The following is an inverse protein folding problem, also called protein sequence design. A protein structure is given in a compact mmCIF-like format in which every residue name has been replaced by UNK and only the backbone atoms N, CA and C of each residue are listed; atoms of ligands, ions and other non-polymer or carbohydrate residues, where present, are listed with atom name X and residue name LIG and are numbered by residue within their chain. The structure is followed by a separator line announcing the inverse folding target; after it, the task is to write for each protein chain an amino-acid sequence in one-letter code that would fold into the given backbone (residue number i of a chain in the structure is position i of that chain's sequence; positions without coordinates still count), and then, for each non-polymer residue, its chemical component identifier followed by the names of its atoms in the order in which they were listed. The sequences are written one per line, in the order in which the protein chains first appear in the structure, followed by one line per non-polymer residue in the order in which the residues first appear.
data_IF_544843557644
#
_entry.id   IF_544843557644
#
_cell.length_a   1.000
_cell.length_b   1.000
_cell.length_c   1.000
_cell.angle_alpha   90.00
_cell.angle_beta   90.00
_cell.angle_gamma   90.00
#
_symmetry.space_group_name_H-M   'P 1'
#
loop_
_entity.id
_entity.type
_entity.pdbx_description
1 polymer ?
#
# COMPACT_ATOMS: atom_id res chain seq x y z
N UNK A 1 4.34 19.04 -12.47
CA UNK A 1 4.92 17.54 -13.20
C UNK A 1 4.40 17.51 -14.22
N UNK A 2 4.76 17.67 -15.90
CA UNK A 2 4.34 17.15 -16.85
C UNK A 2 3.79 15.75 -16.77
N UNK A 3 2.95 15.55 -17.37
CA UNK A 3 1.83 14.07 -17.35
C UNK A 3 2.59 13.46 -18.37
N UNK A 4 2.38 14.13 -19.54
CA UNK A 4 3.21 13.42 -20.75
C UNK A 4 4.20 13.05 -20.70
N UNK A 5 4.97 12.39 -19.51
CA UNK A 5 6.23 11.26 -19.79
C UNK A 5 5.94 10.45 -18.72
N UNK A 6 4.79 9.84 -18.40
CA UNK A 6 5.08 8.42 -17.87
C UNK A 6 4.87 7.34 -18.94
N UNK A 7 6.08 6.58 -18.71
CA UNK A 7 6.45 6.05 -19.71
C UNK A 7 4.99 4.92 -19.91
N UNK A 8 4.53 4.80 -20.64
CA UNK A 8 3.26 3.30 -21.08
C UNK A 8 2.89 2.85 -19.79
N UNK A 9 2.16 3.79 -19.09
CA UNK A 9 1.41 2.87 -17.79
C UNK A 9 -0.10 3.17 -18.38
N UNK A 10 -1.08 1.93 -17.99
CA UNK A 10 -2.46 1.08 -18.59
C UNK A 10 -2.90 1.34 -17.56
N UNK A 11 -4.33 1.88 -17.66
CA UNK A 11 -5.54 2.25 -16.70
C UNK A 11 -5.71 0.75 -17.09
N UNK A 12 -6.28 -0.37 -15.73
CA UNK A 12 -6.88 -1.36 -15.46
C UNK A 12 -8.52 -1.37 -14.76
N UNK A 13 -8.44 -0.05 -14.38
CA UNK A 13 -9.51 -0.07 -13.67
C UNK A 13 -10.04 1.60 -13.13
N UNK A 14 -11.34 1.89 -12.82
CA UNK A 14 -11.79 3.07 -12.48
C UNK A 14 -12.68 3.12 -11.08
N UNK A 15 -12.43 3.17 -10.25
CA UNK A 15 -13.17 3.53 -8.78
C UNK A 15 -13.67 4.48 -8.82
N UNK A 16 -15.37 5.13 -8.41
CA UNK A 16 -15.35 6.37 -8.25
C UNK A 16 -14.73 7.55 -9.23
N UNK A 17 -14.46 7.34 -10.38
CA UNK A 17 -13.63 8.38 -11.28
C UNK A 17 -12.64 8.75 -11.35
N UNK A 18 -11.53 7.91 -9.59
CA UNK A 18 -10.14 7.39 -9.73
C UNK A 18 -9.58 6.39 -10.73
N UNK A 19 -8.65 6.46 -11.69
CA UNK A 19 -7.99 5.89 -12.79
C UNK A 19 -6.90 4.67 -11.84
N UNK A 20 -7.15 3.48 -11.81
CA UNK A 20 -6.26 2.79 -11.70
C UNK A 20 -5.14 2.35 -12.61
N UNK A 21 -4.21 2.45 -12.45
CA UNK A 21 -3.39 2.55 -13.46
C UNK A 21 -1.71 2.20 -13.20
N UNK A 22 -1.52 0.96 -14.04
CA UNK A 22 -0.08 0.23 -13.74
C UNK A 22 0.88 0.62 -14.73
N UNK A 23 1.92 1.23 -14.25
CA UNK A 23 3.41 1.01 -14.96
C UNK A 23 3.81 -0.05 -15.51
N UNK A 24 4.55 -0.43 -16.67
CA UNK A 24 5.37 -1.64 -16.66
C UNK A 24 5.82 -2.53 -15.76
N UNK A 25 7.02 -1.56 -15.43
CA UNK A 25 7.56 -2.24 -14.11
C UNK A 25 6.99 -3.19 -13.06
N UNK A 26 5.92 -2.77 -12.70
CA UNK A 26 4.81 -3.63 -11.77
C UNK A 26 5.20 -5.03 -12.14
N UNK A 27 5.00 -5.35 -13.72
CA UNK A 27 4.95 -7.09 -13.94
C UNK A 27 6.64 -7.61 -13.43
N UNK A 28 7.44 -6.98 -13.79
CA UNK A 28 8.85 -7.24 -13.22
C UNK A 28 9.15 -7.54 -12.16
N UNK A 29 8.74 -6.53 -11.48
CA UNK A 29 8.66 -6.62 -9.89
C UNK A 29 7.96 -7.71 -9.19
N UNK A 30 6.92 -7.63 -9.70
CA UNK A 30 6.17 -8.98 -8.90
C UNK A 30 6.34 -9.97 -9.16
N UNK A 31 6.85 -10.50 -10.39
CA UNK A 31 7.61 -11.69 -10.82
C UNK A 31 8.52 -11.97 -10.05
N UNK A 32 9.70 -10.81 -9.57
CA UNK A 32 11.05 -11.45 -8.98
C UNK A 32 10.22 -11.46 -8.01
N UNK A 33 9.56 -10.82 -6.93
CA UNK A 33 8.87 -10.94 -6.01
C UNK A 33 7.98 -12.40 -5.29
N UNK A 34 7.69 -12.86 -6.30
CA UNK A 34 7.00 -14.35 -6.68
C UNK A 34 8.08 -15.24 -6.72
N UNK A 35 8.99 -14.96 -7.50
CA UNK A 35 9.97 -16.13 -7.87
C UNK A 35 11.02 -15.80 -6.51
N UNK A 36 11.54 -15.06 -5.53
CA UNK A 36 12.35 -14.99 -4.36
C UNK A 36 11.08 -15.87 -3.47
N UNK A 37 10.73 -15.32 -3.25
CA UNK A 37 9.68 -15.47 -2.11
C UNK A 37 9.62 -17.27 -2.36
N UNK A 38 8.76 -17.53 -3.48
CA UNK A 38 8.58 -18.97 -4.04
C UNK A 38 10.19 -20.22 -4.23
N UNK A 39 11.25 -19.41 -4.55
CA UNK A 39 12.53 -20.26 -4.92
C UNK A 39 13.71 -20.59 -3.43
N UNK A 40 13.41 -19.18 -2.66
CA UNK A 40 14.56 -18.79 -1.70
C UNK A 40 13.82 -18.62 -0.44
N UNK A 41 12.67 -18.48 -0.04
CA UNK A 41 12.36 -18.00 1.18
C UNK A 41 11.34 -19.00 1.73
N UNK A 42 9.95 -19.32 0.89
CA UNK A 42 9.50 -20.39 1.62
C UNK A 42 9.84 -22.21 1.59
N UNK A 43 10.74 -22.26 0.49
CA UNK A 43 12.02 -23.79 0.53
C UNK A 43 12.56 -23.82 1.73
N UNK A 44 13.21 -22.83 1.79
CA UNK A 44 14.41 -22.74 3.07
C UNK A 44 13.68 -23.07 4.48
N UNK A 45 12.16 -22.46 4.72
CA UNK A 45 11.68 -22.58 6.05
C UNK A 45 10.65 -23.76 5.83
N UNK A 46 10.12 -24.17 4.66
CA UNK A 46 9.18 -25.30 4.55
C UNK A 46 9.97 -26.16 3.41
N UNK A 47 10.77 -27.14 3.79
CA UNK A 47 11.22 -27.55 2.50
C UNK A 47 10.60 -29.21 2.62
N UNK A 48 9.44 -29.48 3.20
CA UNK A 48 8.66 -30.67 2.37
C UNK A 48 7.24 -30.29 1.92
N UNK A 49 7.32 -28.72 1.49
CA UNK A 49 6.36 -27.96 0.89
C UNK A 49 6.34 -28.60 -0.76
N UNK A 50 5.48 -29.01 -1.40
CA UNK A 50 5.51 -29.33 -3.43
C UNK A 50 5.47 -27.79 -3.61
N UNK A 51 6.52 -27.89 -4.69
CA UNK A 51 6.82 -26.50 -5.62
C UNK A 51 5.60 -25.86 -6.24
N UNK A 52 4.93 -26.74 -6.66
CA UNK A 52 3.25 -25.93 -6.75
C UNK A 52 2.59 -25.03 -5.31
N UNK A 53 2.47 -25.64 -4.19
CA UNK A 53 2.65 -24.90 -3.45
C UNK A 53 2.96 -23.89 -3.39
N UNK A 54 4.43 -23.73 -2.71
CA UNK A 54 4.99 -22.68 -2.76
C UNK A 54 4.58 -21.41 -3.49
N UNK A 55 5.05 -22.21 -4.66
CA UNK A 55 4.26 -20.93 -6.30
C UNK A 55 3.23 -20.05 -6.21
N UNK A 56 2.29 -21.11 -5.34
CA UNK A 56 0.75 -20.29 -5.69
C UNK A 56 0.68 -19.69 -3.94
N UNK A 57 1.12 -20.10 -2.68
CA UNK A 57 1.30 -19.18 -2.06
C UNK A 57 1.82 -18.11 -2.14
N UNK A 58 3.31 -18.02 -2.89
CA UNK A 58 3.82 -16.49 -3.05
C UNK A 58 3.26 -15.90 -4.18
N UNK A 59 2.49 -16.33 -4.90
CA UNK A 59 1.47 -15.46 -5.38
C UNK A 59 0.55 -14.77 -4.99
N UNK A 60 -0.46 -15.85 -4.00
CA UNK A 60 -1.36 -15.26 -3.47
C UNK A 60 -0.95 -14.50 -2.65
N UNK A 61 0.28 -14.23 -1.91
CA UNK A 61 0.82 -13.88 -0.42
C UNK A 61 1.19 -12.15 -1.46
N UNK A 62 1.75 -12.14 -2.47
CA UNK A 62 2.63 -10.83 -3.50
C UNK A 62 1.59 -9.97 -3.88
N UNK A 63 0.23 -11.14 -4.57
CA UNK A 63 -1.10 -10.40 -4.97
C UNK A 63 -1.90 -9.37 -3.77
N UNK A 64 -2.09 -10.64 -2.92
CA UNK A 64 -2.75 -9.64 -1.40
C UNK A 64 -1.85 -8.62 -1.14
N UNK A 65 -0.95 -8.61 -1.29
CA UNK A 65 0.17 -7.37 -0.52
C UNK A 65 -0.29 -6.42 -1.35
N UNK A 66 -0.31 -6.11 -2.96
CA UNK A 66 -0.26 -5.22 -3.78
C UNK A 66 -1.89 -4.84 -3.67
N UNK A 67 -3.09 -5.90 -3.47
CA UNK A 67 -4.15 -5.02 -2.98
C UNK A 67 -4.47 -4.40 -1.76
N UNK A 68 -3.66 -4.79 -1.00
CA UNK A 68 -2.95 -3.91 0.51
C UNK A 68 -2.83 -2.20 0.51
N UNK A 69 -1.79 -2.70 -0.84
CA UNK A 69 -1.49 -1.38 -1.02
C UNK A 69 -1.96 -0.51 -1.71
N UNK A 70 -3.21 -1.01 -2.82
CA UNK A 70 -4.35 -0.35 -3.28
C UNK A 70 -5.28 0.46 -2.21
N UNK A 71 -5.73 -0.19 -1.34
CA UNK A 71 -7.03 0.13 -0.59
C UNK A 71 -5.90 1.23 0.43
N UNK A 72 -4.90 1.22 0.88
CA UNK A 72 -3.57 2.05 1.33
C UNK A 72 -3.92 3.55 0.52
N UNK A 73 -3.46 3.64 -0.84
CA UNK A 73 -3.57 4.89 -1.20
C UNK A 73 -5.19 4.55 -1.95
N UNK A 74 -5.94 4.26 -1.92
CA UNK A 74 -7.65 4.49 -2.17
C UNK A 74 -8.21 4.99 -0.51
N UNK A 75 -7.33 4.96 0.24
CA UNK A 75 -8.12 5.41 1.70
C UNK A 75 -7.70 6.67 1.75
N UNK A 76 -6.32 7.47 1.15
CA UNK A 76 -5.72 8.81 1.16
C UNK A 76 -7.16 9.22 -0.13
N UNK A 77 -6.97 8.58 -0.78
CA UNK A 77 -7.68 8.98 -1.88
C UNK A 77 -9.41 9.39 -1.84
N UNK A 78 -9.81 9.02 -0.67
CA UNK A 78 -11.32 8.89 -0.37
C UNK A 78 -11.29 9.66 0.45
N UNK A 79 -10.25 9.97 1.34
CA UNK A 79 -10.20 11.19 2.35
C UNK A 79 -10.02 12.79 1.23
N UNK A 80 -9.24 12.54 0.43
CA UNK A 80 -8.37 13.94 0.20
C UNK A 80 -9.55 14.44 -0.12
N UNK A 81 -10.53 13.50 -1.23
CA UNK A 81 -11.98 13.76 -2.36
C UNK A 81 -12.76 14.77 -0.85
N UNK A 82 -13.30 13.86 0.17
CA UNK A 82 -14.22 13.64 1.72
C UNK A 82 -14.16 15.28 1.83
N UNK A 83 -12.22 16.03 1.53
CA UNK A 83 -11.85 17.08 2.48
C UNK A 83 -12.05 18.35 0.84
N UNK A 84 -12.62 18.01 -0.42
CA UNK A 84 -12.99 18.77 -1.36
C UNK A 84 -11.31 18.95 -2.16
N UNK A 85 -10.90 17.64 -2.32
CA UNK A 85 -9.75 17.75 -3.36
C UNK A 85 -9.89 16.92 -4.36
N UNK A 86 -9.30 17.28 -5.23
CA UNK A 86 -9.83 16.35 -6.74
C UNK A 86 -8.52 15.53 -7.23
N UNK A 87 -9.21 14.27 -7.03
CA UNK A 87 -8.27 12.88 -6.99
C UNK A 87 -8.41 12.04 -8.35
N UNK A 88 -7.85 12.15 -9.47
CA UNK A 88 -7.76 11.62 -10.51
C UNK A 88 -7.45 10.47 -10.98
N UNK A 89 -6.37 9.83 -10.16
CA UNK A 89 -5.58 8.77 -10.63
C UNK A 89 -4.56 8.14 -9.44
N UNK A 90 -4.69 6.95 -9.87
CA UNK A 90 -3.45 5.85 -8.77
C UNK A 90 -2.81 5.44 -9.74
N UNK A 91 -1.24 5.49 -9.53
CA UNK A 91 -0.16 4.76 -10.49
C UNK A 91 0.56 3.96 -9.83
N UNK A 92 0.45 2.42 -10.22
CA UNK A 92 1.29 1.38 -9.74
C UNK A 92 2.73 1.55 -9.85
N UNK A 93 3.93 1.85 -9.31
CA UNK A 93 5.28 1.21 -9.56
C UNK A 93 5.93 -0.04 -9.31
N UNK A 94 5.58 -0.69 -8.90
CA UNK A 94 5.33 -1.90 -8.05
C UNK A 94 5.75 -2.12 -6.74
N UNK A 95 6.17 -1.83 -5.73
CA UNK A 95 5.32 -1.99 -4.33
C UNK A 95 5.48 -0.95 -4.09
N UNK A 96 5.44 0.38 -4.91
CA UNK A 96 4.76 1.76 -4.50
C UNK A 96 4.00 1.69 -5.45
N UNK A 97 3.23 3.05 -4.76
CA UNK A 97 2.10 4.02 -5.90
C UNK A 97 2.24 5.40 -5.04
N UNK A 98 1.26 5.97 -6.35
CA UNK A 98 1.11 7.11 -5.82
C UNK A 98 -0.18 7.91 -6.62
N UNK A 99 -0.66 8.56 -5.73
CA UNK A 99 -2.15 8.82 -5.78
C UNK A 99 -2.07 10.60 -5.96
N UNK A 100 -2.02 10.52 -7.37
CA UNK A 100 -2.35 12.19 -8.14
C UNK A 100 -3.39 13.06 -7.87
N UNK A 101 -3.71 13.92 -7.14
CA UNK A 101 -4.75 14.74 -7.16
C UNK A 101 -4.03 16.43 -7.77
N UNK A 102 -5.48 17.04 -8.12
CA UNK A 102 -5.61 18.40 -8.32
C UNK A 102 -5.30 19.37 -7.76
N UNK A 103 -4.41 20.25 -8.41
CA UNK A 103 -3.73 21.35 -7.80
C UNK A 103 -4.36 21.85 -6.15
N UNK A 104 -3.72 21.93 -5.19
CA UNK A 104 -4.41 22.68 -3.83
C UNK A 104 -3.56 21.99 -2.94
N UNK A 105 -3.27 22.47 -1.54
CA UNK A 105 -3.02 21.97 -0.38
C UNK A 105 -3.94 22.10 0.43
N UNK A 106 -4.70 20.68 1.32
CA UNK A 106 -5.16 20.82 2.24
C UNK A 106 -5.28 21.54 3.26
N UNK A 107 -5.95 22.77 4.18
CA UNK A 107 -6.01 22.97 5.40
C UNK A 107 -4.88 21.67 6.19
N UNK A 108 -4.02 22.68 6.99
CA UNK A 108 -3.01 21.35 8.21
C UNK A 108 -3.86 20.49 8.29
N UNK A 109 -4.87 20.36 9.20
CA UNK A 109 -5.48 19.31 10.10
C UNK A 109 -6.12 18.33 9.10
N UNK A 110 -6.61 18.94 7.93
CA UNK A 110 -6.72 17.61 6.97
C UNK A 110 -5.89 17.21 6.71
N UNK A 111 -4.78 17.91 6.17
CA UNK A 111 -3.81 17.26 5.41
C UNK A 111 -3.17 16.04 6.57
N UNK A 112 -2.78 16.18 7.66
CA UNK A 112 -2.62 15.01 8.63
C UNK A 112 -3.56 13.89 8.55
N UNK A 113 -4.79 14.42 8.58
CA UNK A 113 -5.68 13.21 8.79
C UNK A 113 -5.51 12.25 7.16
N UNK A 114 -5.56 13.11 6.32
CA UNK A 114 -5.20 12.24 4.52
C UNK A 114 -3.79 11.60 5.08
N UNK A 115 -2.77 11.66 5.59
CA UNK A 115 -1.53 11.20 5.29
C UNK A 115 -1.18 10.39 6.14
N UNK A 116 -2.67 10.27 7.23
CA UNK A 116 -2.36 9.45 8.34
C UNK A 116 -3.32 7.84 7.91
N UNK A 117 -4.70 8.20 7.36
CA UNK A 117 -5.49 7.08 6.91
C UNK A 117 -4.98 5.73 6.15
N UNK A 118 -4.00 6.04 5.06
CA UNK A 118 -3.14 5.11 4.67
C UNK A 118 -2.23 4.17 5.48
N UNK A 119 -1.66 4.33 5.86
CA UNK A 119 -0.79 3.91 7.27
C UNK A 119 -2.22 3.04 8.20
N UNK A 120 -2.90 3.38 8.61
CA UNK A 120 -4.31 3.31 9.21
C UNK A 120 -4.86 2.40 8.71
N UNK A 121 -4.92 2.19 7.68
CA UNK A 121 -5.76 1.12 6.60
C UNK A 121 -4.82 -0.25 6.88
N UNK A 122 -3.25 0.14 7.00
CA UNK A 122 -2.67 -1.14 6.79
C UNK A 122 -2.33 -1.55 8.38
N UNK A 123 -2.20 -1.28 9.21
CA UNK A 123 -2.77 -1.41 10.65
C UNK A 123 -4.06 -2.39 10.75
N UNK A 124 -4.64 -2.06 9.88
CA UNK A 124 -6.35 -2.37 10.26
C UNK A 124 -6.45 -3.93 9.37
N UNK A 125 -5.53 -3.83 8.28
CA UNK A 125 -5.55 -5.16 7.22
C UNK A 125 -4.59 -6.10 7.61
N UNK A 126 -3.16 -5.87 8.97
CA UNK A 126 -2.67 -6.69 9.55
C UNK A 126 -3.34 -7.19 10.82
N UNK A 127 -4.26 -6.43 11.52
CA UNK A 127 -4.85 -6.68 12.33
C UNK A 127 -6.24 -8.05 12.37
N UNK A 128 -7.01 -7.45 10.61
CA UNK A 128 -7.60 -8.34 10.23
C UNK A 128 -6.68 -9.75 9.82
N UNK A 129 -5.47 -9.78 9.28
CA UNK A 129 -5.02 -10.91 8.57
C UNK A 129 -4.66 -11.50 10.25
N UNK A 130 -4.72 -10.92 10.86
CA UNK A 130 -3.99 -11.58 12.41
C UNK A 130 -5.46 -12.32 13.42
N UNK A 131 -6.15 -11.55 12.74
CA UNK A 131 -7.82 -11.94 13.58
C UNK A 131 -8.05 -13.41 12.88
N UNK A 132 -8.03 -13.15 11.77
CA UNK A 132 -8.50 -14.85 10.39
C UNK A 132 -7.32 -15.72 10.89
N UNK A 133 -6.21 -15.19 11.51
CA UNK A 133 -4.90 -16.54 11.55
C UNK A 133 -5.58 -17.33 12.65
N UNK A 134 -5.58 -16.09 13.88
CA UNK A 134 -6.20 -16.88 14.70
C UNK A 134 -7.68 -17.86 15.49
N UNK A 135 -8.24 -16.89 14.81
CA UNK A 135 -9.88 -17.29 14.58
C UNK A 135 -10.25 -19.07 13.69
N UNK A 136 -9.38 -19.09 12.69
CA UNK A 136 -9.37 -20.02 12.14
C UNK A 136 -8.95 -21.21 12.18
N UNK A 137 -7.75 -21.19 13.21
CA UNK A 137 -6.33 -22.15 13.81
C UNK A 137 -5.49 -22.55 12.59
N UNK A 138 -5.73 -21.35 11.51
CA UNK A 138 -5.21 -22.60 10.22
C UNK A 138 -3.91 -22.89 10.39
N UNK A 139 -3.49 -23.78 9.91
CA UNK A 139 -2.07 -24.26 9.75
C UNK A 139 -1.35 -24.31 7.65
N UNK A 140 -0.30 -24.57 7.77
CA UNK A 140 0.13 -24.96 6.61
C UNK A 140 0.16 -23.63 5.90
N UNK A 141 -0.11 -23.38 4.25
CA UNK A 141 0.28 -22.34 3.01
C UNK A 141 -0.58 -21.20 3.87
N UNK A 142 -2.22 -21.44 4.15
CA UNK A 142 -2.73 -20.41 4.41
C UNK A 142 -2.74 -19.56 5.51
N UNK A 143 -1.64 -20.25 6.31
CA UNK A 143 -1.27 -19.62 8.44
C UNK A 143 0.08 -19.17 7.50
N UNK A 144 0.58 -19.41 6.67
CA UNK A 144 1.64 -18.85 6.49
C UNK A 144 1.43 -17.61 5.40
N UNK A 145 0.63 -17.80 4.45
CA UNK A 145 -0.07 -16.40 3.88
C UNK A 145 -0.71 -15.24 4.60
N UNK A 146 -1.04 -15.69 5.74
CA UNK A 146 -1.96 -15.10 6.18
C UNK A 146 -0.95 -14.02 7.73
N UNK A 147 -0.10 -14.96 8.07
CA UNK A 147 1.16 -14.70 9.02
C UNK A 147 1.97 -13.01 7.90
N UNK A 148 2.42 -13.77 7.24
CA UNK A 148 3.15 -12.97 5.69
C UNK A 148 2.40 -11.34 4.98
N UNK A 149 0.80 -11.65 5.49
CA UNK A 149 0.21 -10.14 5.14
C UNK A 149 -0.11 -9.73 6.62
N UNK A 150 0.04 -10.47 7.97
CA UNK A 150 0.48 -9.65 8.70
C UNK A 150 1.89 -8.10 8.82
N UNK A 151 2.92 -9.59 8.44
CA UNK A 151 4.04 -8.79 8.52
C UNK A 151 4.26 -7.78 7.64
N UNK A 152 4.00 -7.72 6.30
CA UNK A 152 4.18 -6.82 5.41
C UNK A 152 3.22 -5.69 5.54
N UNK A 153 1.89 -5.78 6.00
CA UNK A 153 1.13 -4.63 6.28
C UNK A 153 1.50 -3.79 7.35
N UNK A 154 2.13 -4.48 8.40
CA UNK A 154 2.29 -3.71 9.77
C UNK A 154 4.12 -2.90 8.91
N UNK A 155 5.37 -3.80 8.22
CA UNK A 155 5.82 -3.12 8.00
C UNK A 155 5.83 -2.28 7.05
N UNK A 156 5.14 -2.04 6.15
CA UNK A 156 4.50 -0.75 5.74
C UNK A 156 3.83 0.48 6.05
N UNK A 157 2.94 -0.08 7.24
CA UNK A 157 2.53 1.30 8.11
C UNK A 157 3.81 1.85 8.65
N UNK A 158 4.52 0.95 9.09
CA UNK A 158 6.17 1.51 9.68
C UNK A 158 6.63 2.36 8.68
N UNK A 159 6.95 1.66 7.54
CA UNK A 159 8.02 2.80 6.52
C UNK A 159 7.06 3.39 5.96
N UNK A 160 5.67 4.01 6.12
CA UNK A 160 5.11 5.06 5.88
C UNK A 160 4.87 6.07 6.44
N UNK A 161 5.19 5.65 7.64
CA UNK A 161 5.01 6.60 9.05
C UNK A 161 6.68 6.98 9.39
N UNK A 162 7.60 6.64 9.08
CA UNK A 162 8.77 7.41 9.03
C UNK A 162 8.76 8.88 8.58
N UNK A 163 9.42 9.38 8.84
CA UNK A 163 9.70 11.14 8.18
C UNK A 163 10.47 11.16 7.51
N UNK A 164 10.72 10.21 6.07
CA UNK A 164 11.79 10.18 5.25
C UNK A 164 10.86 10.96 4.16
N UNK A 165 11.43 11.91 3.33
CA UNK A 165 11.12 13.18 2.60
C UNK A 165 9.86 12.13 1.74
N UNK A 166 8.89 13.20 1.22
CA UNK A 166 7.49 12.89 0.88
C UNK A 166 7.00 11.52 1.65
N UNK A 167 7.46 11.06 2.69
CA UNK A 167 6.13 9.73 3.60
C UNK A 167 4.91 10.73 3.60
N UNK A 168 4.28 9.57 3.91
CA UNK A 168 3.09 9.91 4.70
C UNK A 168 3.04 10.43 6.68
N UNK A 169 4.29 10.50 6.80
CA UNK A 169 4.52 10.53 8.24
C UNK A 169 5.59 11.79 7.70
N UNK A 170 6.23 12.15 6.81
CA UNK A 170 6.52 13.42 6.50
C UNK A 170 5.82 14.53 7.03
N UNK A 171 4.63 13.95 5.74
CA UNK A 171 3.44 14.88 5.07
C UNK A 171 3.05 15.06 6.84
N UNK A 172 2.61 13.97 7.40
CA UNK A 172 1.60 14.24 8.72
C UNK A 172 2.78 15.30 9.73
N UNK A 173 3.75 15.11 9.77
CA UNK A 173 4.03 15.52 10.72
C UNK A 173 4.33 17.44 9.97
N UNK A 174 4.53 17.85 8.87
CA UNK A 174 4.50 18.89 8.03
C UNK A 174 3.20 19.71 8.43
N UNK A 175 2.41 18.95 8.32
CA UNK A 175 0.62 19.57 8.69
C UNK A 175 1.05 20.07 10.00
N UNK A 176 1.11 18.71 10.76
CA UNK A 176 0.96 19.31 12.58
C UNK A 176 1.75 20.55 12.77
N UNK A 177 3.43 20.63 12.52
CA UNK A 177 4.01 21.40 12.69
C UNK A 177 3.26 23.10 12.04
N UNK A 178 2.56 23.25 10.94
CA UNK A 178 2.36 24.49 10.46
C UNK A 178 1.30 24.75 11.25
N UNK A 179 0.16 23.97 11.63
CA UNK A 179 -1.23 24.21 12.33
C UNK A 179 -0.35 24.85 13.67
N UNK A 180 0.35 24.61 14.05
CA UNK A 180 0.93 25.63 15.74
C UNK A 180 1.35 26.56 15.36
N UNK A 181 2.15 26.92 14.16
CA UNK A 181 2.77 27.87 13.51
C UNK A 181 1.28 29.31 13.73
N UNK A 182 0.10 29.04 13.00
CA UNK A 182 -1.14 29.64 12.64
C UNK A 182 -1.92 29.88 13.87
N UNK A 183 -1.54 29.18 14.90
CA UNK A 183 -2.66 29.12 16.56
C UNK A 183 -1.66 30.25 17.28
N UNK A 184 -0.75 30.33 16.99
CA UNK A 184 0.09 31.93 17.67
C UNK A 184 0.24 33.20 16.93
N UNK A 185 -0.91 33.35 15.90
CA UNK A 185 -0.97 34.85 15.52
C UNK A 185 -2.45 35.22 15.85
#
# INVERSE_FOLDING_TARGET
MNLDRLPRAITVARIQAIEITLNWRWIPVLGLATFLLAQNVLPARFPLWEVSTTWLTSAAVVLAGEFALLLHELSHAFVARGRGLEVTRIVFHGFQAETIAAEGLPAPGHEALIALVGPGTNVALAGLAAALRLAFATQGPVDVALLLLVLSNAAMAAMSLLPLGGSDGDRALGALRRSRSSGCQ
#
